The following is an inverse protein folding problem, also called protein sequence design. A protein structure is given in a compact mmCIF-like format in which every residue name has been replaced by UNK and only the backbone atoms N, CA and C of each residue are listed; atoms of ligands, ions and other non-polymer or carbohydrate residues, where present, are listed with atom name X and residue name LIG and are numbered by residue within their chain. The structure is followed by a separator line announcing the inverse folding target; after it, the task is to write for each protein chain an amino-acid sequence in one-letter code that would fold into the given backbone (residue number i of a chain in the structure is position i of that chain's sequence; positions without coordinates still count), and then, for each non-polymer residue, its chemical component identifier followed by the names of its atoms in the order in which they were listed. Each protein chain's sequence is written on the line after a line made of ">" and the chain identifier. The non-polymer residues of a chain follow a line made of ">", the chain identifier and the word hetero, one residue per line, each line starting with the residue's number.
data_IF_251760251766
#
_entry.id   IF_251760251766
#
_cell.length_a   1.000
_cell.length_b   1.000
_cell.length_c   1.000
_cell.angle_alpha   90.00
_cell.angle_beta   90.00
_cell.angle_gamma   90.00
#
_symmetry.space_group_name_H-M   'P 1'
#
loop_
_entity.id
_entity.type
_entity.pdbx_description
1 polymer ?
#
# COMPACT_ATOMS: atom_id res chain seq x y z
N UNK A 1 2.02 -13.65 -5.94
CA UNK A 1 1.25 -12.67 -4.90
C UNK A 1 2.22 -12.62 -3.82
N UNK A 2 2.28 -11.10 -3.71
CA UNK A 2 3.56 -10.58 -2.88
C UNK A 2 2.89 -10.40 -1.41
N UNK A 3 2.78 -11.13 -0.84
CA UNK A 3 2.86 -11.12 0.83
C UNK A 3 3.94 -9.85 1.29
N UNK A 4 3.07 -8.60 1.84
CA UNK A 4 3.53 -7.58 2.36
C UNK A 4 3.08 -7.98 3.87
N UNK A 5 4.10 -7.26 4.99
CA UNK A 5 3.96 -7.12 5.88
C UNK A 5 3.86 -5.34 6.72
N UNK A 6 2.89 -5.22 7.47
CA UNK A 6 2.78 -4.36 8.19
C UNK A 6 3.95 -3.85 9.12
N UNK A 7 4.26 -2.46 9.47
CA UNK A 7 5.53 -2.60 10.32
C UNK A 7 4.81 -1.00 11.10
N UNK A 8 5.77 -1.40 12.21
CA UNK A 8 5.80 -0.06 13.27
C UNK A 8 6.67 0.98 13.16
N UNK A 9 6.21 2.13 12.53
CA UNK A 9 6.42 3.84 12.08
C UNK A 9 6.52 4.66 13.24
N UNK A 10 7.33 4.34 14.40
CA UNK A 10 7.02 5.68 15.18
C UNK A 10 5.70 5.05 16.37
N UNK A 11 4.54 5.93 16.36
CA UNK A 11 3.45 5.91 16.80
C UNK A 11 2.44 5.67 15.54
N UNK A 12 2.56 5.20 14.57
CA UNK A 12 1.47 4.59 13.15
C UNK A 12 2.10 3.59 12.60
N UNK A 13 1.06 2.72 11.86
CA UNK A 13 1.58 1.90 11.47
C UNK A 13 1.32 2.03 9.83
N UNK A 14 2.64 1.03 9.36
CA UNK A 14 3.17 1.95 7.49
C UNK A 14 3.23 0.46 7.13
N UNK A 15 2.69 0.28 5.76
CA UNK A 15 3.10 -0.22 4.92
C UNK A 15 3.96 0.02 3.75
N UNK A 16 5.18 -1.09 3.76
CA UNK A 16 5.85 -1.00 2.31
C UNK A 16 5.40 -1.32 0.70
N UNK A 17 5.42 -0.08 0.24
CA UNK A 17 4.81 -0.80 -1.36
C UNK A 17 6.28 -1.04 -2.23
N UNK A 18 6.41 -2.18 -2.52
CA UNK A 18 7.75 -2.71 -3.86
C UNK A 18 7.69 -1.84 -5.14
N UNK A 19 8.87 -1.02 -5.15
CA UNK A 19 9.33 -0.07 -6.01
C UNK A 19 8.73 0.08 -7.25
N UNK A 20 8.59 -0.87 -8.18
CA UNK A 20 7.94 -1.17 -8.99
C UNK A 20 6.11 -0.67 -9.20
N UNK A 21 6.16 -0.94 -7.71
CA UNK A 21 4.15 -0.89 -7.82
C UNK A 21 4.08 0.72 -8.18
N UNK A 22 5.34 1.84 -7.17
CA UNK A 22 5.35 2.99 -7.46
C UNK A 22 5.12 3.62 -8.85
N UNK A 23 6.94 2.88 -9.07
CA UNK A 23 6.79 3.10 -10.87
C UNK A 23 5.87 3.11 -11.67
N UNK A 24 4.88 2.42 -11.52
CA UNK A 24 3.55 2.10 -12.38
C UNK A 24 2.18 2.78 -12.11
N UNK A 25 2.42 3.28 -11.20
CA UNK A 25 0.94 4.80 -10.22
C UNK A 25 2.18 5.56 -10.85
N UNK A 26 3.26 6.29 -10.98
CA UNK A 26 3.61 7.51 -11.55
C UNK A 26 4.07 8.17 -9.83
N UNK A 27 4.05 7.28 -9.11
CA UNK A 27 4.25 7.68 -7.37
C UNK A 27 5.40 8.24 -7.09
N UNK A 28 5.71 8.86 -6.20
CA UNK A 28 7.35 9.07 -5.61
C UNK A 28 7.43 9.48 -3.92
N UNK A 29 8.32 9.16 -3.33
CA UNK A 29 8.47 9.26 -1.85
C UNK A 29 7.80 10.95 -1.69
N UNK A 30 6.64 11.09 -1.31
CA UNK A 30 6.30 12.02 -0.47
C UNK A 30 5.17 12.82 -1.23
N UNK A 31 4.88 11.62 -1.88
CA UNK A 31 3.60 12.13 -2.81
C UNK A 31 2.22 11.72 -2.05
N UNK A 32 1.58 12.49 -2.48
CA UNK A 32 0.25 12.42 -1.44
C UNK A 32 -0.95 11.28 -1.92
N UNK A 33 -1.36 10.51 -0.87
CA UNK A 33 -1.99 9.84 -1.72
C UNK A 33 -3.32 9.49 -0.75
N UNK A 34 -4.73 9.68 -1.55
CA UNK A 34 -6.17 9.20 -0.70
C UNK A 34 -6.16 7.90 -0.29
N UNK A 35 -6.10 7.13 0.95
CA UNK A 35 -6.75 5.54 1.52
C UNK A 35 -8.08 6.05 1.29
N UNK A 36 -8.85 4.84 1.15
CA UNK A 36 -9.89 4.30 0.93
C UNK A 36 -10.41 2.86 1.66
N UNK A 37 -11.18 2.67 2.18
CA UNK A 37 -11.39 1.25 2.75
C UNK A 37 -12.85 0.89 1.43
N UNK A 38 -12.16 -0.20 0.98
CA UNK A 38 -13.65 -1.04 0.15
C UNK A 38 -14.02 -2.01 0.58
N UNK A 39 -15.40 -2.04 0.80
CA UNK A 39 -15.38 -3.69 1.62
C UNK A 39 -15.74 -4.61 0.88
N UNK A 40 -16.06 -4.59 -0.84
CA UNK A 40 -16.15 -5.29 -2.12
C UNK A 40 -15.33 -5.99 -2.43
N UNK A 41 -14.21 -6.39 -1.72
CA UNK A 41 -13.21 -7.43 -2.54
C UNK A 41 -13.77 -8.52 -2.07
N UNK A 42 -14.50 -9.39 -2.55
CA UNK A 42 -14.64 -11.25 -2.93
C UNK A 42 -13.81 -11.37 -3.55
N UNK A 43 -12.60 -11.66 -3.41
CA UNK A 43 -12.36 -12.37 -4.04
C UNK A 43 -12.58 -13.92 -4.16
N UNK A 44 -13.16 -14.75 -4.95
CA UNK A 44 -13.69 -16.01 -5.25
C UNK A 44 -12.50 -16.81 -5.79
N UNK A 45 -11.74 -17.54 -5.14
CA UNK A 45 -10.46 -18.41 -6.12
C UNK A 45 -11.55 -19.50 -6.63
#
# INVERSE_FOLDING_TARGET
>A
MARLRLEKWGNSVGLRLPKHVLEGLGLEAGSFVNVTLDNENVWNL
#
